data_IF_999635120470
#
_entry.id   IF_999635120470
#
_cell.length_a   1.000
_cell.length_b   1.000
_cell.length_c   1.000
_cell.angle_alpha   90.00
_cell.angle_beta   90.00
_cell.angle_gamma   90.00
#
_symmetry.space_group_name_H-M   'P 1'
#
loop_
_entity.id
_entity.type
_entity.pdbx_description
1 polymer ?
#
# COMPACT_ATOMS: atom_id res chain seq x y z
N UNK A 1 -1.31 -14.04 6.41
CA UNK A 1 -1.57 -13.46 5.41
C UNK A 1 -0.71 -14.55 4.11
N UNK A 2 -1.52 -15.00 3.27
CA UNK A 2 -1.43 -16.22 2.28
C UNK A 2 -0.99 -15.63 0.85
N UNK A 3 -0.61 -16.27 0.05
CA UNK A 3 -0.32 -15.68 -1.05
C UNK A 3 -1.32 -15.61 -1.53
N UNK A 4 -1.01 -14.25 -2.45
CA UNK A 4 -2.55 -14.04 -3.13
C UNK A 4 -2.59 -12.19 -3.17
N UNK A 5 -3.58 -12.02 -3.72
CA UNK A 5 -3.67 -10.37 -4.29
C UNK A 5 -4.71 -9.91 -3.37
N UNK A 6 -4.52 -8.71 -2.86
CA UNK A 6 -5.20 -7.98 -2.07
C UNK A 6 -5.29 -6.54 -1.86
N UNK A 7 -7.14 -6.39 -2.23
CA UNK A 7 -7.13 -4.91 -2.62
C UNK A 7 -7.83 -3.90 -1.49
N UNK A 8 -7.18 -2.96 -0.79
CA UNK A 8 -7.34 -2.01 -0.13
C UNK A 8 -8.05 -1.01 -0.04
N UNK A 9 -8.94 -0.10 0.43
CA UNK A 9 -9.68 0.81 0.10
C UNK A 9 -8.58 1.65 1.62
N UNK A 10 -7.76 2.39 0.70
CA UNK A 10 -6.97 3.38 1.87
C UNK A 10 -7.50 4.76 2.07
N UNK A 11 -7.19 5.41 3.18
CA UNK A 11 -7.55 6.96 3.71
C UNK A 11 -5.94 7.44 4.15
N UNK A 12 -5.47 7.97 3.67
CA UNK A 12 -4.08 9.07 4.13
C UNK A 12 -4.62 10.33 4.60
N UNK A 13 -4.30 10.56 6.01
CA UNK A 13 -4.13 11.70 6.21
C UNK A 13 -3.17 13.13 6.33
N UNK A 14 -3.49 14.13 5.63
CA UNK A 14 -2.52 15.03 4.96
C UNK A 14 -3.15 16.17 5.87
N UNK A 15 -1.68 17.54 5.87
CA UNK A 15 -2.27 18.63 6.02
C UNK A 15 -3.35 19.16 5.67
N UNK A 16 -3.46 19.00 4.65
CA UNK A 16 -4.84 19.47 3.77
C UNK A 16 -6.08 18.48 3.53
N UNK A 17 -6.30 17.85 4.39
CA UNK A 17 -7.40 16.84 5.00
C UNK A 17 -7.14 15.56 4.68
N UNK A 18 -7.70 14.98 4.65
CA UNK A 18 -7.93 13.25 4.22
C UNK A 18 -7.89 13.16 2.85
N UNK A 19 -6.97 12.08 1.75
CA UNK A 19 -6.98 11.51 0.83
C UNK A 19 -7.28 9.87 0.71
N UNK A 20 -8.44 9.71 -0.25
CA UNK A 20 -8.85 8.49 -0.46
C UNK A 20 -8.33 7.74 -1.60
N UNK A 21 -8.05 6.50 -1.64
CA UNK A 21 -7.10 5.75 -2.54
C UNK A 21 -7.29 4.58 -2.34
N UNK A 22 -6.22 3.43 -3.28
CA UNK A 22 -6.61 2.32 -3.20
C UNK A 22 -4.95 1.79 -2.70
N UNK A 23 -4.81 0.34 -2.41
CA UNK A 23 -3.25 -0.35 -1.97
C UNK A 23 -3.67 -1.51 -2.33
N UNK A 24 -3.49 -2.30 -4.18
CA UNK A 24 -3.17 -3.15 -3.95
C UNK A 24 -1.92 -4.08 -3.59
N UNK A 25 -2.19 -5.25 -2.97
CA UNK A 25 -0.56 -5.91 -2.69
C UNK A 25 -1.09 -7.21 -3.03
N UNK A 26 0.41 -7.56 -3.56
CA UNK A 26 0.69 -8.81 -4.54
C UNK A 26 1.66 -9.41 -3.21
N UNK A 27 1.21 -10.42 -2.75
CA UNK A 27 2.10 -11.44 -1.42
C UNK A 27 2.63 -12.90 -2.46
N UNK A 28 3.86 -12.78 -2.39
CA UNK A 28 4.45 -13.86 -2.68
C UNK A 28 5.62 -14.34 -1.52
N UNK A 29 5.07 -15.06 -0.72
CA UNK A 29 6.14 -15.84 0.30
C UNK A 29 6.75 -14.08 0.82
N UNK A 30 7.74 -13.69 1.50
CA UNK A 30 8.39 -12.71 1.88
C UNK A 30 8.06 -11.40 1.16
N UNK A 31 8.02 -11.41 -0.16
CA UNK A 31 7.92 -10.79 -1.22
C UNK A 31 6.32 -10.03 -1.26
N UNK A 32 6.59 -8.56 -1.49
CA UNK A 32 5.39 -7.65 -2.02
C UNK A 32 5.44 -6.72 -2.77
N UNK A 33 4.67 -6.68 -4.13
CA UNK A 33 4.89 -5.94 -4.90
C UNK A 33 3.16 -5.21 -5.16
N UNK A 34 2.42 -4.68 -5.90
CA UNK A 34 1.72 -4.23 -5.99
C UNK A 34 1.64 -2.39 -6.57
N UNK A 35 0.08 -1.87 -6.26
CA UNK A 35 0.14 -0.49 -6.50
C UNK A 35 -0.59 0.19 -5.69
N UNK A 36 -0.14 1.31 -5.62
CA UNK A 36 -0.70 2.55 -4.65
C UNK A 36 -1.73 3.87 -5.57
N UNK A 37 -3.10 3.76 -5.30
CA UNK A 37 -3.70 4.51 -6.44
C UNK A 37 -4.03 5.68 -5.23
N UNK A 38 -3.61 6.79 -6.13
CA UNK A 38 -3.83 8.26 -4.94
C UNK A 38 -3.67 9.05 -6.12
N UNK A 39 -4.44 10.54 -5.52
CA UNK A 39 -4.53 11.40 -6.58
C UNK A 39 -4.71 11.06 -7.39
N UNK A 40 -6.03 10.13 -8.03
CA UNK A 40 -6.38 9.92 -9.99
C UNK A 40 -5.22 9.20 -10.22
N UNK A 41 -3.96 8.05 -9.91
CA UNK A 41 -3.07 8.07 -10.49
C UNK A 41 -2.62 6.60 -9.64
N UNK A 42 -1.87 5.71 -10.58
CA UNK A 42 -1.50 4.68 -9.70
C UNK A 42 -0.23 4.61 -10.21
N UNK A 43 0.85 3.94 -8.69
CA UNK A 43 2.17 4.16 -8.35
C UNK A 43 2.52 2.49 -7.90
N UNK A 44 3.61 2.35 -9.08
CA UNK A 44 3.97 0.87 -8.87
C UNK A 44 4.65 1.00 -6.94
N UNK A 45 4.67 0.28 -6.26
CA UNK A 45 5.47 0.26 -5.07
C UNK A 45 6.94 -0.75 -5.21
N UNK A 46 7.86 -0.18 -4.75
CA UNK A 46 9.12 -1.26 -5.14
C UNK A 46 9.64 -1.76 -3.40
N UNK A 47 10.54 -2.51 -3.44
CA UNK A 47 11.32 -2.98 -2.49
C UNK A 47 10.34 -3.41 -1.51
N UNK A 48 9.03 -4.24 -1.59
CA UNK A 48 8.32 -4.31 -1.02
C UNK A 48 8.36 -6.07 0.02
N UNK A 49 8.15 -6.01 1.15
CA UNK A 49 8.48 -6.69 2.03
C UNK A 49 7.88 -6.82 3.06
N UNK A 50 7.57 -8.37 3.24
CA UNK A 50 6.81 -8.97 4.30
C UNK A 50 7.81 -9.67 5.86
N UNK A 51 6.93 -9.84 6.79
CA UNK A 51 7.42 -10.41 8.06
C UNK A 51 6.18 -10.69 8.90
N UNK A 52 5.47 -11.79 8.63
CA UNK A 52 4.16 -12.38 9.52
C UNK A 52 3.42 -11.01 8.70
N UNK A 53 2.91 -10.50 9.43
CA UNK A 53 1.70 -9.43 9.26
C UNK A 53 2.12 -7.68 9.12
N UNK A 54 3.56 -7.66 9.39
CA UNK A 54 4.71 -6.42 9.14
C UNK A 54 4.38 -6.24 8.09
N UNK A 55 4.28 -5.22 7.26
CA UNK A 55 4.95 -5.10 5.76
C UNK A 55 5.64 -3.64 5.73
N UNK A 56 6.47 -3.61 4.63
CA UNK A 56 7.35 -2.19 4.59
C UNK A 56 7.19 -2.46 3.29
N UNK A 57 7.33 -1.10 2.38
CA UNK A 57 7.81 -0.79 1.04
C UNK A 57 8.02 0.23 0.71
N UNK A 58 8.49 1.13 -0.53
CA UNK A 58 8.95 2.74 -0.26
C UNK A 58 8.19 2.58 -2.08
N UNK A 59 8.42 3.79 -2.60
CA UNK A 59 7.69 3.96 -3.83
C UNK A 59 8.01 5.96 -4.42
N UNK A 60 6.95 6.23 -4.70
CA UNK A 60 7.19 7.46 -5.36
C UNK A 60 5.61 8.07 -5.86
N UNK A 61 5.31 9.07 -5.63
CA UNK A 61 3.98 10.09 -5.96
C UNK A 61 4.22 10.90 -6.48
N UNK A 62 3.82 10.92 -7.94
CA UNK A 62 3.84 11.90 -8.65
C UNK A 62 2.31 12.45 -8.63
N UNK A 63 2.77 14.17 -8.42
CA UNK A 63 1.59 15.17 -8.60
C UNK A 63 1.63 15.94 -9.69
N UNK A 64 0.77 16.95 -10.16
CA UNK A 64 0.98 17.76 -11.30
C UNK A 64 2.44 18.89 -10.93
N UNK A 65 2.64 19.08 -9.65
CA UNK A 65 3.40 20.00 -8.66
C UNK A 65 4.69 19.26 -8.32
N UNK A 66 4.90 17.76 -8.13
CA UNK A 66 6.16 17.67 -7.56
C UNK A 66 6.11 15.85 -7.58
N UNK A 67 7.25 15.27 -7.11
CA UNK A 67 7.42 14.11 -6.95
C UNK A 67 7.83 13.93 -5.53
N UNK A 68 7.29 12.99 -5.08
CA UNK A 68 7.12 12.85 -3.06
C UNK A 68 7.55 11.01 -3.48
N UNK A 69 8.86 11.31 -3.02
CA UNK A 69 9.42 9.53 -2.84
C UNK A 69 8.50 9.60 -1.10
N UNK A 70 8.67 7.76 -0.64
CA UNK A 70 8.41 7.83 0.33
C UNK A 70 8.86 6.39 0.98
N UNK A 71 8.77 6.04 2.02
CA UNK A 71 8.74 4.80 2.45
C UNK A 71 7.40 4.93 3.42
N UNK A 72 7.03 3.77 3.51
CA UNK A 72 5.87 2.64 4.20
C UNK A 72 6.43 1.49 5.06
N UNK A 73 5.47 1.64 6.35
CA UNK A 73 5.88 0.63 6.81
C UNK A 73 4.23 0.63 8.02
N UNK A 74 4.23 -0.80 8.05
CA UNK A 74 3.26 -0.76 9.03
C UNK A 74 2.35 -2.55 9.35
N UNK A 75 1.33 -2.76 9.17
CA UNK A 75 0.86 -4.16 9.73
C UNK A 75 -0.43 -4.22 9.33
N UNK A 76 -1.04 -5.47 9.37
CA UNK A 76 -2.30 -5.73 8.89
C UNK A 76 -2.76 -7.00 10.14
N UNK A 77 -4.14 -6.30 10.22
CA UNK A 77 -5.14 -6.65 11.39
C UNK A 77 -6.61 -7.35 10.73
N UNK A 78 -6.10 -8.73 10.79
CA UNK A 78 -7.26 -8.80 9.89
C UNK A 78 -7.77 -8.48 8.96
N UNK A 79 -8.99 -7.51 8.57
CA UNK A 79 -9.17 -6.98 7.37
C UNK A 79 -8.83 -5.24 7.50
N UNK A 80 -8.09 -5.00 8.21
CA UNK A 80 -7.77 -3.51 8.86
C UNK A 80 -5.91 -3.24 8.18
N UNK A 81 -5.72 -2.59 7.67
CA UNK A 81 -4.42 -2.36 7.54
C UNK A 81 -4.05 -0.62 8.20
N UNK A 82 -3.08 -0.42 8.57
CA UNK A 82 -2.07 0.57 8.99
C UNK A 82 -0.95 0.79 8.66
N UNK A 83 -0.56 1.91 8.23
CA UNK A 83 0.77 2.62 7.76
C UNK A 83 0.61 3.72 8.23
N UNK A 84 2.10 3.74 7.81
CA UNK A 84 2.93 5.19 8.15
C UNK A 84 4.14 5.11 6.96
N UNK A 85 3.34 6.44 6.38
CA UNK A 85 4.34 7.30 4.80
C UNK A 85 5.46 7.60 5.67
N UNK A 86 6.24 7.71 5.29
CA UNK A 86 7.48 8.60 5.77
C UNK A 86 8.05 9.38 4.57
N UNK A 87 8.06 10.65 4.32
CA UNK A 87 8.32 11.70 3.53
C UNK A 87 9.19 12.48 3.78
N UNK A 88 9.98 13.35 3.05
CA UNK A 88 10.75 13.94 3.32
C UNK A 88 9.76 15.64 3.83
N UNK A 89 8.85 15.80 3.46
CA UNK A 89 7.64 16.48 3.88
C UNK A 89 7.34 16.19 5.25
N UNK A 90 7.30 15.22 5.89
CA UNK A 90 6.72 14.42 7.39
C UNK A 90 6.32 13.30 7.11
N UNK A 91 5.22 12.59 8.43
CA UNK A 91 4.97 10.92 8.00
C UNK A 91 3.26 11.48 8.13
N UNK A 92 2.43 10.25 7.28
CA UNK A 92 1.33 10.52 7.54
C UNK A 92 0.62 9.37 7.32
N UNK A 93 -0.12 9.30 7.85
CA UNK A 93 -1.41 7.90 8.66
C UNK A 93 -1.62 7.64 7.57
N UNK A 94 -1.99 6.66 7.33
CA UNK A 94 -2.92 5.87 6.70
C UNK A 94 -3.49 4.59 6.88
N UNK A 95 -4.76 4.36 6.58
CA UNK A 95 -5.98 3.60 7.39
C UNK A 95 -6.29 2.76 6.25
N UNK A 96 -7.20 1.40 6.18
CA UNK A 96 -7.63 0.85 4.89
C UNK A 96 -8.18 -0.37 5.99
N UNK A 97 -9.31 -0.87 4.90
CA UNK A 97 -9.99 -1.94 4.66
C UNK A 97 -9.71 -2.54 3.53
N UNK A 98 -9.76 -3.71 3.85
CA UNK A 98 -9.78 -5.20 2.42
C UNK A 98 -11.42 -5.14 1.44
N UNK A 99 -11.01 -4.74 0.87
CA UNK A 99 -12.54 -4.67 -0.26
C UNK A 99 -12.28 -5.91 -1.12
N UNK A 100 -11.16 -6.45 -1.11
CA UNK A 100 -11.23 -7.41 -2.27
C UNK A 100 -9.78 -8.37 -2.53
N UNK A 101 -9.84 -9.78 -2.03
CA UNK A 101 -8.78 -10.77 -1.79
C UNK A 101 -9.54 -11.79 -3.12
N UNK A 102 -7.52 -12.36 -4.03
CA UNK A 102 -7.85 -13.10 -4.33
C UNK A 102 -6.87 -13.80 -4.45
N UNK A 103 -7.05 -15.29 -4.10
CA UNK A 103 -5.80 -16.38 -3.60
C UNK A 103 -4.92 -16.29 -4.53
N UNK A 104 -3.70 -16.89 -4.55
CA UNK A 104 -2.74 -17.32 -5.78
C UNK A 104 -3.59 -17.50 -6.78
N UNK A 105 -2.26 -16.73 -7.77
CA UNK A 105 -3.19 -17.46 -8.61
C UNK A 105 -3.21 -19.24 -9.47
N UNK A 106 -4.09 -19.46 -10.42
CA UNK A 106 -4.07 -20.95 -11.01
C UNK A 106 -3.45 -21.15 -11.82
N UNK A 107 -2.44 -21.37 -12.34
CA UNK A 107 -1.52 -20.98 -13.73
C UNK A 107 -1.46 -22.21 -14.72
N UNK A 108 -2.67 -23.27 -14.19
CA UNK A 108 -2.34 -24.57 -15.37
C UNK A 108 -3.99 -24.56 -16.21
N UNK A 109 -4.20 -23.54 -15.84
CA UNK A 109 -5.84 -23.05 -16.90
C UNK A 109 -5.48 -22.84 -18.37
#
# INVERSE_FOLDING_TARGET
MENGSYLYAVEMSTPLGKRRGQLELIVWENFLNGYLTMFTRCFPIQNGKRSGNHISFQGEMKTIMKSLSYQAEGKIAGKKISLVLTTDSGSYQTTGFLTGEKGEPITNE
#
